data_IF_531886299373
#
_entry.id   IF_531886299373
#
_cell.length_a   1.000
_cell.length_b   1.000
_cell.length_c   1.000
_cell.angle_alpha   90.00
_cell.angle_beta   90.00
_cell.angle_gamma   90.00
#
_symmetry.space_group_name_H-M   'P 1'
#
loop_
_entity.id
_entity.type
_entity.pdbx_description
1 polymer ?
#
# COMPACT_ATOMS: atom_id res chain seq x y z
N UNK A 1 23.05 16.95 20.93
CA UNK A 1 21.62 17.07 21.12
C UNK A 1 21.95 17.14 22.47
N UNK A 2 21.03 18.43 23.23
CA UNK A 2 21.25 18.44 24.48
C UNK A 2 20.49 16.65 25.57
N UNK A 3 20.91 16.53 26.36
CA UNK A 3 20.29 15.31 26.96
C UNK A 3 19.23 15.22 27.58
N UNK A 4 17.76 14.72 27.16
CA UNK A 4 16.56 14.75 27.95
C UNK A 4 16.57 13.76 28.61
N UNK A 5 16.17 14.57 30.03
CA UNK A 5 15.78 13.73 30.94
C UNK A 5 14.55 13.10 30.92
N UNK A 6 14.57 11.42 30.76
CA UNK A 6 13.08 10.99 30.17
C UNK A 6 11.55 10.62 31.81
N UNK A 7 12.68 11.18 32.86
CA UNK A 7 11.71 10.71 34.02
C UNK A 7 11.24 12.42 34.64
N UNK A 8 11.82 13.25 33.86
CA UNK A 8 11.65 14.76 34.18
C UNK A 8 11.78 16.07 32.98
N UNK A 9 11.40 15.48 31.77
CA UNK A 9 11.60 15.75 30.95
C UNK A 9 11.56 17.77 30.73
N UNK A 10 12.17 18.18 30.18
CA UNK A 10 12.31 19.63 30.26
C UNK A 10 11.77 20.01 28.82
N UNK A 11 10.98 20.64 28.61
CA UNK A 11 10.40 20.98 27.29
C UNK A 11 10.82 22.21 26.55
N UNK A 12 11.12 23.25 28.01
CA UNK A 12 11.70 24.35 27.57
C UNK A 12 13.15 24.97 27.32
N UNK A 13 13.70 23.74 26.34
CA UNK A 13 14.87 23.89 25.89
C UNK A 13 14.88 24.38 24.48
N UNK A 14 15.81 25.37 24.49
CA UNK A 14 15.54 26.14 23.54
C UNK A 14 16.72 25.37 22.00
N UNK A 15 15.30 25.25 21.08
CA UNK A 15 15.81 24.76 19.75
C UNK A 15 17.27 24.49 19.61
N UNK A 16 17.93 23.52 19.52
CA UNK A 16 19.52 23.32 19.35
C UNK A 16 19.48 24.04 17.62
N UNK A 17 20.15 25.05 17.53
CA UNK A 17 20.79 25.48 16.36
C UNK A 17 21.63 24.12 15.67
N UNK A 18 21.36 23.87 14.50
CA UNK A 18 22.29 23.20 13.71
C UNK A 18 23.09 23.74 12.95
N UNK A 19 24.26 23.39 13.63
CA UNK A 19 25.80 24.39 13.18
C UNK A 19 26.21 23.34 12.30
N UNK A 20 25.62 21.97 11.27
CA UNK A 20 25.69 21.15 10.40
C UNK A 20 24.61 20.62 9.96
N UNK A 21 24.71 20.43 8.76
CA UNK A 21 23.85 19.44 7.92
C UNK A 21 24.38 18.07 8.20
N UNK A 22 24.17 17.23 9.07
CA UNK A 22 24.82 16.03 8.53
C UNK A 22 24.76 14.90 7.74
N UNK A 23 23.30 15.42 6.84
CA UNK A 23 23.01 14.27 5.25
C UNK A 23 22.47 15.49 4.62
N UNK A 24 23.33 15.83 3.53
CA UNK A 24 22.46 16.44 1.92
C UNK A 24 22.69 15.79 1.28
N UNK A 25 21.55 15.16 0.26
CA UNK A 25 22.01 14.65 -0.75
C UNK A 25 20.94 14.98 -1.51
N UNK A 26 21.33 14.97 -2.94
CA UNK A 26 20.13 15.10 -3.64
C UNK A 26 20.13 13.77 -4.78
N UNK A 27 18.96 13.32 -4.76
CA UNK A 27 18.87 12.18 -5.74
C UNK A 27 17.86 12.54 -7.06
N UNK A 28 18.23 12.62 -8.33
CA UNK A 28 17.84 12.56 -9.94
C UNK A 28 17.28 11.60 -10.22
N UNK A 29 16.02 11.55 -10.13
CA UNK A 29 15.21 9.93 -11.21
C UNK A 29 15.34 10.44 -12.16
N UNK A 30 15.58 9.76 -13.77
CA UNK A 30 14.84 9.74 -14.96
C UNK A 30 14.24 8.51 -15.11
N UNK A 31 13.08 8.06 -15.62
CA UNK A 31 12.78 6.98 -15.98
C UNK A 31 12.12 7.25 -17.76
N UNK A 32 12.56 6.45 -18.59
CA UNK A 32 11.66 6.12 -19.67
C UNK A 32 11.09 4.83 -19.75
N UNK A 33 9.80 5.05 -20.55
CA UNK A 33 9.09 3.32 -20.28
C UNK A 33 8.60 2.98 -21.78
N UNK A 34 8.55 2.24 -22.52
CA UNK A 34 8.10 1.49 -23.61
C UNK A 34 7.03 0.62 -23.54
N UNK A 35 5.46 0.43 -23.70
CA UNK A 35 4.77 -0.51 -23.74
C UNK A 35 4.09 -0.93 -24.77
N UNK A 36 3.77 -2.41 -24.69
CA UNK A 36 3.02 -2.99 -25.86
C UNK A 36 1.55 -4.09 -25.00
N UNK A 37 0.69 -3.72 -25.11
CA UNK A 37 -0.43 -4.68 -25.05
C UNK A 37 -1.59 -4.86 -26.18
N UNK A 38 -2.24 -6.20 -25.80
CA UNK A 38 -2.95 -6.45 -27.00
C UNK A 38 -4.27 -6.88 -25.96
N UNK A 39 -5.37 -7.06 -26.62
CA UNK A 39 -6.33 -7.57 -26.18
C UNK A 39 -6.58 -8.90 -27.51
N UNK A 40 -6.75 -10.07 -27.34
CA UNK A 40 -7.57 -10.98 -27.92
C UNK A 40 -8.75 -11.65 -27.88
N UNK A 41 -9.58 -11.43 -28.97
CA UNK A 41 -11.19 -12.10 -28.59
C UNK A 41 -10.79 -13.40 -29.39
N UNK A 42 -11.01 -14.87 -28.72
CA UNK A 42 -11.24 -15.94 -29.22
C UNK A 42 -12.75 -16.43 -29.29
N UNK A 43 -13.79 -15.37 -28.57
CA UNK A 43 -14.49 -15.77 -28.83
C UNK A 43 -15.26 -14.52 -27.98
N UNK A 44 -17.06 -14.08 -27.80
CA UNK A 44 -17.67 -13.25 -26.85
C UNK A 44 -17.38 -13.36 -25.76
N UNK A 45 -17.29 -14.88 -25.36
CA UNK A 45 -17.15 -15.08 -23.77
C UNK A 45 -15.98 -15.34 -23.41
N UNK A 46 -14.84 -15.60 -24.02
CA UNK A 46 -13.00 -15.52 -23.94
C UNK A 46 -11.94 -14.90 -24.41
N UNK A 47 -11.30 -14.24 -24.08
CA UNK A 47 -10.65 -12.88 -24.06
C UNK A 47 -8.88 -13.13 -23.45
N UNK A 48 -7.60 -13.00 -23.91
CA UNK A 48 -6.71 -12.96 -23.43
C UNK A 48 -6.54 -11.83 -23.93
N UNK A 49 -5.48 -11.05 -22.86
CA UNK A 49 -4.61 -9.88 -23.02
C UNK A 49 -3.18 -10.21 -22.54
N UNK A 50 -2.58 -9.77 -23.24
CA UNK A 50 -0.75 -9.75 -23.71
C UNK A 50 -0.43 -8.57 -23.80
N UNK A 51 0.81 -8.55 -22.98
CA UNK A 51 1.67 -7.18 -22.76
C UNK A 51 2.52 -7.56 -21.82
N UNK A 52 3.87 -6.26 -22.33
CA UNK A 52 4.43 -6.26 -21.90
C UNK A 52 5.04 -4.58 -21.36
N UNK A 53 6.42 -4.50 -20.72
CA UNK A 53 6.77 -2.97 -20.32
C UNK A 53 8.00 -3.50 -20.46
N UNK A 54 8.69 -2.40 -21.24
CA UNK A 54 10.71 -2.13 -20.73
C UNK A 54 10.98 -0.74 -20.34
N UNK A 55 11.56 -0.83 -19.01
CA UNK A 55 11.89 0.69 -18.56
C UNK A 55 13.46 0.43 -18.39
N UNK A 56 13.66 1.84 -18.99
CA UNK A 56 14.96 2.46 -18.57
C UNK A 56 14.94 3.54 -17.23
N UNK A 57 15.83 3.21 -16.74
CA UNK A 57 15.92 3.86 -15.17
C UNK A 57 17.18 4.96 -15.24
N UNK A 58 17.08 5.53 -14.55
CA UNK A 58 18.50 6.06 -13.91
C UNK A 58 18.32 7.18 -12.94
N UNK A 59 19.38 6.80 -11.95
CA UNK A 59 19.12 7.25 -10.37
C UNK A 59 20.82 7.72 -10.36
N UNK A 60 20.76 9.06 -10.49
CA UNK A 60 21.58 9.56 -10.01
C UNK A 60 21.81 10.64 -8.70
N UNK A 61 22.88 10.25 -7.71
CA UNK A 61 22.90 10.82 -6.42
C UNK A 61 23.96 11.74 -6.03
N UNK A 62 23.86 12.88 -5.39
CA UNK A 62 25.22 13.72 -5.10
C UNK A 62 24.57 14.43 -4.15
N UNK A 63 25.95 14.14 -3.53
CA UNK A 63 26.38 14.48 -1.82
C UNK A 63 27.17 15.07 -1.62
N UNK A 64 27.30 16.22 -1.25
CA UNK A 64 28.89 17.32 -0.40
C UNK A 64 29.63 15.85 0.57
N UNK A 65 29.67 14.80 0.74
CA UNK A 65 30.00 13.58 1.53
C UNK A 65 30.68 12.89 0.73
N UNK A 66 29.92 12.57 0.14
CA UNK A 66 30.27 11.13 -0.52
C UNK A 66 30.22 11.39 -2.02
N UNK A 67 30.82 10.43 -3.10
CA UNK A 67 31.45 10.77 -4.52
C UNK A 67 30.29 10.34 -5.34
N UNK A 68 29.53 11.61 -6.45
CA UNK A 68 28.84 10.96 -6.95
C UNK A 68 28.72 9.84 -7.37
N UNK A 69 27.18 9.21 -7.15
CA UNK A 69 27.15 7.66 -7.78
C UNK A 69 25.40 7.71 -8.82
N UNK A 70 26.01 7.22 -10.01
CA UNK A 70 24.90 7.31 -11.37
C UNK A 70 24.55 5.03 -11.15
N UNK A 71 23.62 5.10 -10.80
CA UNK A 71 22.24 3.90 -10.77
C UNK A 71 21.68 3.68 -12.26
N UNK A 72 22.35 3.15 -13.58
CA UNK A 72 21.58 2.57 -14.43
C UNK A 72 20.57 1.25 -14.34
N UNK A 73 19.09 1.33 -14.24
CA UNK A 73 18.90 -0.36 -14.23
C UNK A 73 17.26 -0.41 -15.47
N UNK A 74 17.52 -1.49 -15.80
CA UNK A 74 16.68 -2.07 -16.90
C UNK A 74 15.56 -3.13 -16.70
N UNK A 75 14.38 -3.01 -17.19
CA UNK A 75 13.48 -4.45 -16.96
C UNK A 75 12.38 -4.35 -17.71
N UNK A 76 12.34 -5.61 -18.28
CA UNK A 76 11.28 -6.41 -18.78
C UNK A 76 9.81 -7.01 -18.06
N UNK A 77 8.55 -6.31 -18.20
CA UNK A 77 7.66 -6.25 -16.99
C UNK A 77 6.53 -6.95 -17.96
N UNK A 78 6.24 -8.37 -17.86
CA UNK A 78 5.29 -9.05 -18.95
C UNK A 78 3.95 -8.95 -18.06
N UNK A 79 2.90 -9.33 -18.99
CA UNK A 79 1.96 -9.14 -18.31
C UNK A 79 0.85 -10.12 -19.22
N UNK A 80 0.01 -11.33 -18.17
CA UNK A 80 -0.63 -12.26 -19.68
C UNK A 80 -2.23 -11.76 -18.25
N UNK A 81 -3.03 -11.94 -19.12
CA UNK A 81 -4.34 -12.18 -18.38
C UNK A 81 -5.27 -12.94 -19.05
N UNK A 82 -6.36 -14.24 -18.35
CA UNK A 82 -7.24 -14.84 -19.81
C UNK A 82 -8.51 -14.28 -18.38
N UNK A 83 -9.61 -14.06 -19.41
CA UNK A 83 -10.85 -13.89 -19.08
C UNK A 83 -11.49 -14.56 -19.35
N UNK A 84 -12.42 -15.87 -18.79
CA UNK A 84 -13.96 -16.53 -19.44
C UNK A 84 -15.13 -15.82 -18.96
N UNK A 85 -16.15 -15.09 -19.83
CA UNK A 85 -17.24 -14.56 -19.62
C UNK A 85 -18.70 -15.98 -19.71
N UNK A 86 -18.63 -16.45 -18.44
CA UNK A 86 -19.74 -17.34 -18.63
C UNK A 86 -21.19 -16.92 -19.00
N UNK A 87 -21.39 -15.54 -18.96
CA UNK A 87 -22.41 -14.97 -18.23
C UNK A 87 -21.75 -13.23 -18.43
N UNK A 88 -23.26 -12.93 -19.08
CA UNK A 88 -23.03 -10.63 -18.86
C UNK A 88 -22.57 -10.53 -17.79
N UNK A 89 -23.15 -10.90 -16.25
CA UNK A 89 -22.85 -10.77 -15.08
C UNK A 89 -21.68 -11.13 -14.46
N UNK A 90 -21.36 -12.22 -15.24
CA UNK A 90 -19.84 -12.84 -14.28
C UNK A 90 -19.05 -13.32 -15.08
N UNK A 91 -17.37 -13.33 -14.63
CA UNK A 91 -16.56 -13.18 -15.76
C UNK A 91 -15.32 -14.11 -14.41
N UNK A 92 -14.90 -14.83 -14.81
CA UNK A 92 -13.41 -15.59 -14.15
C UNK A 92 -12.73 -15.59 -15.04
N UNK A 93 -11.51 -15.12 -14.38
CA UNK A 93 -10.07 -14.84 -14.69
C UNK A 93 -8.85 -15.22 -14.27
N UNK A 94 -7.71 -15.41 -14.81
CA UNK A 94 -6.43 -15.90 -14.40
C UNK A 94 -5.51 -14.93 -14.57
N UNK A 95 -4.91 -14.39 -14.17
CA UNK A 95 -3.61 -13.20 -14.41
C UNK A 95 -2.21 -13.54 -13.91
N UNK A 96 -1.05 -13.31 -14.74
CA UNK A 96 0.24 -13.40 -14.33
C UNK A 96 0.52 -12.23 -14.91
N UNK A 97 1.74 -11.23 -13.81
CA UNK A 97 2.87 -10.35 -14.16
C UNK A 97 3.73 -10.19 -13.41
N UNK A 98 4.53 -9.09 -13.93
CA UNK A 98 6.08 -8.67 -13.18
C UNK A 98 6.52 -7.44 -13.31
N UNK A 99 6.65 -7.09 -11.99
CA UNK A 99 6.91 -5.53 -11.61
C UNK A 99 8.90 -5.53 -11.02
N UNK A 100 9.47 -4.76 -10.97
CA UNK A 100 10.59 -4.30 -10.52
C UNK A 100 10.68 -3.00 -9.96
N UNK A 101 11.64 -2.88 -8.94
CA UNK A 101 11.68 -1.81 -8.26
C UNK A 101 13.51 -1.38 -8.22
N UNK A 102 14.19 -0.80 -8.46
CA UNK A 102 15.51 -0.01 -8.19
C UNK A 102 15.71 -0.73 -6.60
N UNK A 103 16.65 -1.06 -6.49
CA UNK A 103 17.31 -1.61 -4.89
C UNK A 103 18.00 -0.34 -4.19
N UNK A 104 18.63 0.36 -5.61
CA UNK A 104 19.46 1.23 -4.82
C UNK A 104 21.02 1.40 -4.86
N UNK A 105 22.21 1.76 -4.52
CA UNK A 105 23.76 1.52 -5.07
C UNK A 105 23.92 1.17 -3.67
N UNK A 106 24.99 0.40 -3.54
CA UNK A 106 25.98 0.24 -2.23
C UNK A 106 26.79 1.13 -1.55
N UNK A 107 26.98 2.33 -0.96
CA UNK A 107 28.16 2.89 -1.36
C UNK A 107 29.15 2.40 -0.50
N UNK A 108 28.98 1.58 0.17
CA UNK A 108 30.43 0.88 0.84
C UNK A 108 31.21 0.03 -0.13
N UNK A 109 30.23 -0.19 -1.17
CA UNK A 109 31.34 -1.32 -2.09
C UNK A 109 31.46 -0.27 -3.31
N UNK A 110 30.89 0.47 -3.80
CA UNK A 110 30.79 1.20 -5.04
C UNK A 110 30.40 0.69 -6.11
N UNK A 111 28.72 -0.11 -5.64
CA UNK A 111 28.54 -1.27 -7.00
C UNK A 111 26.72 -0.84 -6.72
N UNK A 112 26.84 -0.55 -7.76
CA UNK A 112 24.48 -0.68 -7.92
C UNK A 112 23.99 -2.04 -7.42
N UNK A 113 22.93 -2.34 -7.01
CA UNK A 113 22.35 -3.63 -6.12
C UNK A 113 21.19 -3.83 -7.73
N UNK A 114 21.15 -5.46 -8.08
CA UNK A 114 20.23 -5.66 -9.27
C UNK A 114 18.57 -4.92 -8.74
N UNK A 115 17.71 -4.66 -9.63
CA UNK A 115 16.23 -4.50 -9.39
C UNK A 115 15.94 -5.64 -8.69
N UNK A 116 15.09 -5.34 -7.75
CA UNK A 116 13.68 -6.30 -6.79
C UNK A 116 12.72 -6.33 -8.08
N UNK A 117 12.50 -7.45 -8.07
CA UNK A 117 11.42 -8.07 -8.64
C UNK A 117 9.88 -8.62 -7.97
N UNK A 118 9.12 -8.14 -8.73
CA UNK A 118 7.52 -8.84 -7.63
C UNK A 118 7.12 -10.13 -8.41
N UNK A 119 6.88 -11.05 -8.51
CA UNK A 119 6.22 -12.20 -9.60
C UNK A 119 4.63 -12.58 -8.82
N UNK A 120 3.99 -12.03 -9.39
CA UNK A 120 2.28 -12.03 -8.98
C UNK A 120 1.10 -12.52 -9.92
N UNK A 121 0.75 -14.16 -9.41
CA UNK A 121 -0.22 -15.11 -9.90
C UNK A 121 -1.72 -14.94 -9.32
N UNK A 122 -2.91 -14.43 -9.53
CA UNK A 122 -4.02 -14.22 -9.27
C UNK A 122 -4.90 -14.95 -10.35
N UNK A 123 -5.97 -15.14 -9.53
CA UNK A 123 -6.97 -16.00 -9.99
C UNK A 123 -8.42 -15.15 -9.48
N UNK A 124 -9.30 -15.17 -10.15
CA UNK A 124 -10.58 -14.45 -9.20
C UNK A 124 -11.89 -14.85 -10.39
N UNK A 125 -12.83 -14.10 -9.71
CA UNK A 125 -14.26 -13.67 -10.13
C UNK A 125 -14.77 -12.28 -10.18
N UNK A 126 -15.17 -11.82 -10.82
CA UNK A 126 -15.90 -10.57 -10.46
C UNK A 126 -17.41 -11.01 -11.64
N UNK A 127 -18.67 -10.51 -10.30
CA UNK A 127 -19.82 -10.46 -10.46
C UNK A 127 -20.57 -9.05 -10.50
N UNK A 128 -21.65 -8.55 -10.89
CA UNK A 128 -22.33 -7.71 -11.30
C UNK A 128 -23.63 -8.27 -10.68
N UNK A 129 -24.28 -7.42 -9.67
CA UNK A 129 -26.01 -8.05 -8.86
C UNK A 129 -26.41 -6.68 -9.45
N UNK A 130 -27.69 -7.01 -9.22
CA UNK A 130 -28.44 -5.69 -9.06
C UNK A 130 -28.61 -4.80 -10.53
N UNK A 131 -28.71 -5.54 -11.78
CA UNK A 131 -28.55 -5.10 -13.13
C UNK A 131 -27.19 -3.97 -12.86
N UNK A 132 -26.33 -4.19 -12.76
CA UNK A 132 -25.17 -3.93 -13.09
C UNK A 132 -24.66 -2.43 -11.61
N UNK A 133 -25.61 -2.38 -11.06
CA UNK A 133 -25.46 -1.11 -9.79
C UNK A 133 -24.78 -2.19 -8.64
N UNK A 134 -24.58 -3.11 -8.64
CA UNK A 134 -23.63 -3.98 -7.15
C UNK A 134 -22.59 -4.90 -8.18
N UNK A 135 -21.40 -4.57 -8.07
CA UNK A 135 -20.04 -5.42 -8.61
C UNK A 135 -19.39 -5.81 -7.37
N UNK A 136 -18.93 -7.01 -7.51
CA UNK A 136 -18.18 -7.66 -6.20
C UNK A 136 -16.99 -8.42 -7.49
N UNK A 137 -15.60 -8.19 -6.39
CA UNK A 137 -14.73 -9.26 -6.75
C UNK A 137 -13.98 -10.29 -6.12
N UNK A 138 -14.03 -11.42 -6.67
CA UNK A 138 -13.27 -12.40 -5.01
C UNK A 138 -11.92 -12.74 -6.04
N UNK A 139 -11.17 -12.36 -5.12
CA UNK A 139 -9.57 -12.88 -5.69
C UNK A 139 -8.88 -13.56 -5.18
N UNK A 140 -7.88 -14.64 -5.37
CA UNK A 140 -6.93 -15.36 -5.08
C UNK A 140 -5.68 -15.13 -5.53
N UNK A 141 -4.62 -14.65 -4.85
CA UNK A 141 -2.85 -14.50 -5.24
C UNK A 141 -2.36 -15.10 -4.64
N UNK A 142 -0.96 -15.00 -5.20
CA UNK A 142 0.29 -15.03 -4.70
C UNK A 142 1.45 -14.33 -5.23
N UNK A 143 2.01 -13.23 -4.23
CA UNK A 143 2.95 -12.22 -5.04
C UNK A 143 4.16 -12.83 -4.28
N UNK A 144 5.65 -12.75 -5.04
CA UNK A 144 6.86 -13.34 -4.47
C UNK A 144 7.77 -12.25 -5.13
N UNK A 145 8.46 -11.60 -4.07
CA UNK A 145 9.36 -10.85 -4.19
C UNK A 145 10.94 -10.89 -3.82
N UNK A 146 11.48 -11.10 -5.03
CA UNK A 146 12.96 -11.78 -5.02
C UNK A 146 14.16 -10.20 -5.25
N UNK A 147 15.26 -10.54 -4.86
CA UNK A 147 16.54 -9.69 -4.83
C UNK A 147 16.28 -9.09 -3.95
N UNK A 148 15.55 -9.03 -2.62
CA UNK A 148 15.56 -8.29 -1.07
C UNK A 148 17.05 -8.26 -0.95
N UNK A 149 16.96 -7.30 -0.33
CA UNK A 149 18.44 -6.38 0.28
C UNK A 149 18.10 -6.72 2.17
N UNK A 150 19.38 -8.16 2.34
CA UNK A 150 18.84 -8.56 3.29
C UNK A 150 20.72 -8.34 3.89
N UNK A 151 20.80 -7.99 5.21
CA UNK A 151 21.98 -7.78 5.91
C UNK A 151 23.36 -8.64 5.79
N UNK A 152 24.69 -8.36 5.45
CA UNK A 152 25.58 -9.42 5.09
C UNK A 152 25.98 -10.48 6.20
N UNK A 153 26.04 -11.67 5.40
CA UNK A 153 26.09 -12.92 6.68
C UNK A 153 27.40 -12.63 7.72
N UNK A 154 28.30 -11.97 6.92
CA UNK A 154 29.45 -11.94 7.53
C UNK A 154 29.45 -10.90 8.91
N UNK A 155 29.35 -11.39 10.33
CA UNK A 155 29.25 -10.76 11.27
C UNK A 155 30.14 -8.83 10.88
N UNK A 156 31.24 -9.22 10.78
CA UNK A 156 32.06 -7.74 10.07
C UNK A 156 31.61 -6.73 9.39
N UNK A 157 31.23 -6.80 8.41
CA UNK A 157 30.36 -6.35 7.49
C UNK A 157 29.11 -5.94 7.78
N UNK A 158 28.22 -6.77 8.73
CA UNK A 158 27.32 -6.85 9.02
C UNK A 158 27.20 -5.25 9.60
N UNK A 159 27.85 -5.37 11.01
CA UNK A 159 28.19 -4.28 11.87
C UNK A 159 28.77 -2.65 10.71
N UNK A 160 29.14 -2.98 9.75
CA UNK A 160 29.91 -1.70 8.91
C UNK A 160 28.46 -1.04 7.74
N UNK A 161 27.29 -2.21 7.98
CA UNK A 161 26.01 -1.91 7.33
C UNK A 161 26.25 -2.68 5.97
N UNK A 162 26.84 -3.26 5.62
CA UNK A 162 26.90 -3.97 4.28
C UNK A 162 25.64 -4.95 4.20
N UNK A 163 25.30 -5.18 2.70
CA UNK A 163 23.99 -5.99 2.19
C UNK A 163 24.46 -6.88 1.26
N UNK A 164 23.32 -7.93 1.06
CA UNK A 164 23.53 -8.67 0.25
C UNK A 164 22.35 -8.88 -0.32
N UNK A 165 22.26 -9.11 -1.97
CA UNK A 165 20.70 -9.49 -2.45
C UNK A 165 20.02 -10.89 -2.07
N UNK A 166 20.32 -11.51 -1.43
CA UNK A 166 19.43 -13.16 -0.72
C UNK A 166 18.41 -13.11 -1.03
N UNK A 167 17.99 -12.18 -0.32
CA UNK A 167 16.55 -11.88 0.09
C UNK A 167 14.74 -12.32 -0.50
N UNK A 168 14.29 -13.21 -0.14
CA UNK A 168 12.94 -13.17 -0.79
C UNK A 168 11.67 -13.06 0.24
N UNK A 169 10.64 -12.46 -0.18
CA UNK A 169 9.37 -12.59 0.36
C UNK A 169 8.12 -12.45 -0.15
N UNK A 170 7.39 -13.65 0.48
CA UNK A 170 5.76 -13.73 -0.45
C UNK A 170 4.75 -13.54 0.16
N UNK A 171 4.01 -12.87 -0.24
CA UNK A 171 2.56 -12.51 0.17
C UNK A 171 1.45 -13.55 -0.65
N UNK A 172 0.83 -13.99 -0.16
CA UNK A 172 -0.87 -14.84 -0.83
C UNK A 172 -1.97 -14.66 0.19
N UNK A 173 -3.07 -14.82 -0.51
CA UNK A 173 -3.97 -14.43 0.49
C UNK A 173 -5.20 -14.50 -0.38
N UNK A 174 -6.36 -13.87 0.40
CA UNK A 174 -7.80 -13.67 -0.26
C UNK A 174 -8.33 -12.38 -0.11
N UNK A 175 -8.43 -12.00 -1.36
CA UNK A 175 -9.57 -10.52 -1.47
C UNK A 175 -10.98 -10.47 -1.42
N UNK A 176 -11.90 -9.74 -1.27
CA UNK A 176 -12.94 -9.84 -1.81
C UNK A 176 -13.51 -8.13 -1.65
N UNK A 177 -13.69 -7.80 -2.82
CA UNK A 177 -14.08 -6.49 -2.66
C UNK A 177 -15.62 -6.38 -3.35
N UNK A 178 -16.32 -4.95 -3.21
CA UNK A 178 -17.58 -4.77 -3.13
C UNK A 178 -18.06 -3.40 -3.49
N UNK A 179 -18.46 -2.88 -4.12
CA UNK A 179 -19.02 -1.59 -4.62
C UNK A 179 -20.01 -0.93 -5.59
N UNK A 180 -20.74 -0.14 -4.95
CA UNK A 180 -22.32 -0.02 -5.70
C UNK A 180 -23.33 0.23 -5.58
N UNK A 181 -24.27 0.52 -5.53
CA UNK A 181 -25.36 1.09 -4.88
C UNK A 181 -26.60 -0.77 -4.53
N UNK A 182 -27.00 -0.26 -3.80
CA UNK A 182 -27.42 -1.43 -2.85
C UNK A 182 -29.04 -0.79 -3.20
N UNK A 183 -29.69 0.18 -2.53
CA UNK A 183 -30.96 0.65 -2.98
C UNK A 183 -30.59 2.29 -3.41
N UNK A 184 -31.60 2.93 -3.84
CA UNK A 184 -31.90 3.98 -4.74
C UNK A 184 -31.00 4.84 -2.90
N UNK A 185 -29.94 5.55 -3.40
CA UNK A 185 -29.51 6.66 -2.99
C UNK A 185 -28.52 5.95 -1.73
N UNK A 186 -28.08 4.28 -1.45
CA UNK A 186 -27.95 3.75 -0.43
C UNK A 186 -26.63 2.77 -1.45
N UNK A 187 -25.18 3.49 -0.59
CA UNK A 187 -23.93 3.14 -2.00
C UNK A 187 -23.54 2.61 -0.56
N UNK A 188 -22.52 1.10 -1.15
CA UNK A 188 -21.58 0.53 -0.12
C UNK A 188 -20.62 0.51 -1.02
N UNK A 189 -19.15 0.77 -0.56
CA UNK A 189 -17.75 -0.08 -0.94
C UNK A 189 -16.94 -0.46 0.23
N UNK A 190 -16.92 -1.96 0.00
CA UNK A 190 -16.04 -2.60 1.22
C UNK A 190 -15.17 -3.06 0.83
N UNK A 191 -14.20 -4.30 1.36
CA UNK A 191 -13.29 -4.94 0.88
C UNK A 191 -12.92 -5.70 2.25
N UNK A 192 -12.73 -6.91 2.11
CA UNK A 192 -12.10 -7.73 3.21
C UNK A 192 -10.82 -8.50 2.45
N UNK A 193 -9.48 -8.39 3.04
CA UNK A 193 -8.54 -9.14 3.00
C UNK A 193 -7.92 -9.98 3.78
N UNK A 194 -7.53 -11.06 3.28
CA UNK A 194 -6.62 -12.23 4.43
C UNK A 194 -5.63 -12.39 3.82
N UNK A 195 -4.01 -12.08 4.38
CA UNK A 195 -3.06 -12.17 3.83
C UNK A 195 -1.92 -12.68 4.64
N UNK A 196 -1.39 -13.72 4.32
CA UNK A 196 -0.01 -14.25 4.26
C UNK A 196 0.88 -14.34 4.25
N UNK A 197 1.84 -13.09 4.53
CA UNK A 197 3.17 -12.35 4.04
C UNK A 197 4.10 -12.63 5.22
N UNK A 198 5.38 -13.36 4.45
CA UNK A 198 6.09 -14.08 5.01
C UNK A 198 7.94 -14.02 4.42
N UNK A 199 9.23 -13.90 5.45
CA UNK A 199 10.50 -14.03 4.68
C UNK A 199 10.38 -15.20 4.35
N UNK A 200 10.58 -15.81 3.11
CA UNK A 200 10.83 -17.35 2.53
C UNK A 200 12.50 -17.24 2.29
N UNK A 201 13.23 -16.13 2.04
CA UNK A 201 14.79 -16.59 1.93
C UNK A 201 15.35 -15.63 2.68
N UNK A 202 16.02 -15.64 3.66
CA UNK A 202 16.95 -14.58 3.96
C UNK A 202 18.23 -14.57 5.04
N UNK A 203 19.77 -14.32 4.98
CA UNK A 203 20.26 -14.70 5.81
C UNK A 203 20.71 -13.74 7.41
N UNK A 204 19.83 -13.36 7.71
CA UNK A 204 19.72 -12.66 8.96
C UNK A 204 18.68 -13.22 9.54
N UNK A 205 17.54 -12.73 8.93
CA UNK A 205 15.88 -12.67 9.62
C UNK A 205 15.36 -14.45 9.60
N UNK A 206 14.62 -14.97 10.21
CA UNK A 206 14.26 -16.29 10.60
C UNK A 206 13.04 -16.89 8.98
N UNK A 207 13.44 -17.77 8.23
CA UNK A 207 12.33 -17.99 7.65
C UNK A 207 10.86 -18.29 8.23
N UNK A 208 9.81 -17.71 7.50
CA UNK A 208 8.48 -18.13 8.31
C UNK A 208 8.21 -16.62 8.78
N UNK A 209 9.37 -15.98 9.28
CA UNK A 209 8.98 -14.44 9.73
C UNK A 209 7.98 -13.94 9.36
N UNK A 210 6.86 -13.08 9.87
CA UNK A 210 5.58 -12.30 9.19
C UNK A 210 6.23 -10.81 8.85
N UNK A 211 5.88 -10.23 7.82
CA UNK A 211 6.46 -8.99 7.41
C UNK A 211 5.76 -8.21 8.49
N UNK A 212 6.46 -7.08 8.83
CA UNK A 212 6.32 -6.50 9.49
C UNK A 212 4.81 -5.48 9.01
N UNK A 213 3.92 -4.81 10.01
CA UNK A 213 3.40 -3.44 9.59
C UNK A 213 2.04 -4.54 8.74
N UNK A 214 1.77 -6.13 8.51
CA UNK A 214 1.19 -6.45 7.54
C UNK A 214 -0.12 -7.26 8.30
N UNK A 215 -0.95 -7.26 8.72
CA UNK A 215 -2.15 -7.56 9.10
C UNK A 215 -2.73 -9.04 8.56
N UNK A 216 -3.22 -10.28 9.27
CA UNK A 216 -3.53 -10.93 8.48
C UNK A 216 -5.15 -11.20 7.90
N UNK A 217 -5.86 -10.19 8.67
CA UNK A 217 -7.68 -9.73 8.75
C UNK A 217 -7.60 -8.43 8.36
N UNK A 218 -8.08 -7.85 7.32
CA UNK A 218 -8.43 -6.36 7.14
C UNK A 218 -9.71 -6.09 6.62
N UNK A 219 -10.40 -4.91 7.15
CA UNK A 219 -11.64 -5.11 7.02
C UNK A 219 -11.86 -3.57 6.25
N UNK A 220 -12.63 -3.34 5.15
CA UNK A 220 -12.87 -1.51 5.44
C UNK A 220 -14.35 -1.30 4.97
N UNK A 221 -15.40 -1.11 4.78
CA UNK A 221 -16.86 -0.89 5.07
C UNK A 221 -16.67 0.75 5.04
N UNK A 222 -17.44 1.51 4.09
CA UNK A 222 -17.66 2.81 3.72
C UNK A 222 -19.26 2.60 3.20
N UNK A 223 -19.93 2.96 3.82
CA UNK A 223 -21.66 3.21 3.71
C UNK A 223 -22.03 5.07 3.67
N UNK A 224 -22.91 5.16 2.44
CA UNK A 224 -23.01 6.29 2.57
C UNK A 224 -24.56 6.42 2.11
N UNK A 225 -25.92 7.31 2.94
CA UNK A 225 -27.22 7.37 2.24
C UNK A 225 -27.50 8.61 1.63
N UNK A 226 -28.15 9.19 0.61
CA UNK A 226 -28.41 10.27 0.36
C UNK A 226 -30.36 9.81 -0.01
N UNK A 227 -30.74 11.09 0.71
CA UNK A 227 -32.57 11.20 0.44
C UNK A 227 -32.64 11.81 -0.77
N UNK A 228 -33.18 10.79 -1.58
CA UNK A 228 -33.23 11.31 -2.97
C UNK A 228 -34.67 12.11 -3.46
N UNK A 229 -35.52 12.34 -2.11
CA UNK A 229 -36.88 13.07 -2.77
C UNK A 229 -37.23 13.77 -1.25
N UNK A 230 -38.13 14.83 -2.03
CA UNK A 230 -38.86 15.48 -0.79
C UNK A 230 -37.58 16.69 -0.16
N UNK A 231 -37.99 17.59 0.56
CA UNK A 231 -37.19 18.96 1.06
C UNK A 231 -35.91 18.52 1.43
N UNK A 232 -35.29 17.45 1.83
CA UNK A 232 -34.38 17.14 2.50
C UNK A 232 -33.28 16.58 1.07
N UNK A 233 -34.15 16.40 0.08
CA UNK A 233 -33.07 15.49 -1.55
C UNK A 233 -31.79 16.42 -1.17
N UNK A 234 -30.73 15.98 -1.28
CA UNK A 234 -29.22 15.61 -1.30
C UNK A 234 -28.82 15.81 0.11
N UNK A 235 -29.54 15.61 1.22
CA UNK A 235 -29.19 15.31 2.33
C UNK A 235 -28.45 13.88 2.14
N UNK A 236 -27.29 14.23 2.96
CA UNK A 236 -26.63 12.68 2.69
C UNK A 236 -25.89 12.07 4.33
N UNK A 237 -25.79 10.96 4.74
CA UNK A 237 -24.98 10.92 5.97
C UNK A 237 -24.00 9.57 5.43
N UNK A 238 -22.72 9.53 5.99
CA UNK A 238 -21.37 8.71 5.63
C UNK A 238 -21.50 7.77 6.92
N UNK A 239 -20.90 6.36 7.22
CA UNK A 239 -20.82 5.81 7.90
C UNK A 239 -19.10 4.31 7.75
N UNK A 240 -17.65 5.05 8.03
CA UNK A 240 -17.20 4.07 7.47
C UNK A 240 -16.52 3.15 9.05
N UNK A 241 -16.04 1.89 8.70
CA UNK A 241 -15.80 0.80 9.74
C UNK A 241 -14.66 0.63 9.38
N UNK A 242 -13.08 0.51 9.88
CA UNK A 242 -11.68 0.09 9.30
C UNK A 242 -11.56 -0.71 10.29
N UNK A 243 -11.92 -1.62 10.38
CA UNK A 243 -10.65 -2.79 10.90
C UNK A 243 -9.69 -3.19 10.55
N UNK A 244 -8.46 -3.25 11.42
CA UNK A 244 -6.99 -3.78 10.84
C UNK A 244 -6.46 -5.01 12.09
N UNK A 245 -6.23 -6.02 11.92
CA UNK A 245 -6.32 -7.02 12.70
C UNK A 245 -4.12 -6.77 13.07
N UNK A 246 -3.91 -7.67 13.96
CA UNK A 246 -3.00 -8.02 14.58
C UNK A 246 -1.33 -8.02 13.48
N UNK A 247 -0.79 -7.05 13.99
CA UNK A 247 1.05 -6.96 12.95
C UNK A 247 1.92 -7.22 14.10
N UNK A 248 3.06 -7.98 13.11
CA UNK A 248 4.20 -7.70 13.87
C UNK A 248 4.49 -6.21 13.75
N UNK A 249 5.15 -5.77 14.66
CA UNK A 249 6.15 -4.94 15.04
C UNK A 249 7.51 -4.25 14.21
N UNK A 250 7.99 -5.34 13.94
CA UNK A 250 9.54 -5.48 13.44
C UNK A 250 9.43 -6.51 12.29
N UNK A 251 10.49 -6.82 11.77
CA UNK A 251 10.68 -8.30 10.99
C UNK A 251 11.04 -9.21 11.50
N UNK A 252 12.13 -9.01 12.68
CA UNK A 252 12.48 -9.92 13.66
C UNK A 252 11.37 -10.63 14.30
N UNK A 253 9.82 -10.25 14.55
CA UNK A 253 8.77 -10.54 15.02
C UNK A 253 8.81 -10.75 16.33
N UNK A 254 9.67 -9.29 16.97
CA UNK A 254 10.29 -9.46 18.26
C UNK A 254 8.58 -9.01 19.87
N UNK A 255 7.66 -8.35 18.56
CA UNK A 255 6.56 -7.77 19.47
C UNK A 255 5.87 -6.99 18.35
N UNK A 256 4.62 -7.54 19.06
CA UNK A 256 2.90 -7.27 18.12
C UNK A 256 2.26 -5.86 18.41
N UNK A 257 1.11 -4.92 17.47
CA UNK A 257 0.90 -4.22 17.54
C UNK A 257 -0.93 -4.45 17.47
N UNK A 258 -1.15 -4.49 18.17
CA UNK A 258 -2.60 -4.77 18.69
C UNK A 258 -3.78 -4.50 17.17
N UNK A 259 -4.85 -5.13 17.65
CA UNK A 259 -5.77 -4.89 16.69
C UNK A 259 -6.62 -3.46 16.99
N UNK A 260 -7.26 -3.16 16.17
CA UNK A 260 -8.00 -1.91 16.11
C UNK A 260 -9.20 -1.71 15.22
N UNK A 261 -10.31 -1.04 15.54
CA UNK A 261 -11.53 -0.58 14.99
C UNK A 261 -11.28 0.66 14.63
N UNK A 262 -11.19 1.28 13.50
CA UNK A 262 -11.64 2.80 13.47
C UNK A 262 -12.99 3.17 12.71
N UNK A 263 -13.91 4.11 13.28
CA UNK A 263 -15.18 4.42 12.85
C UNK A 263 -15.18 5.70 12.04
N UNK A 264 -15.13 5.83 11.27
CA UNK A 264 -15.16 7.16 10.48
C UNK A 264 -16.80 7.91 10.30
N UNK A 265 -17.25 8.93 10.24
CA UNK A 265 -18.11 9.10 10.21
C UNK A 265 -18.76 10.33 9.29
N UNK A 266 -19.36 10.63 8.02
CA UNK A 266 -19.76 11.94 7.05
C UNK A 266 -21.13 12.29 7.33
N UNK A 267 -21.55 13.59 7.35
CA UNK A 267 -22.46 14.40 7.05
C UNK A 267 -22.50 15.11 5.74
N UNK A 268 -23.52 14.99 4.61
CA UNK A 268 -23.10 16.28 3.33
C UNK A 268 -24.28 16.89 3.24
N UNK A 269 -24.48 17.75 1.92
CA UNK A 269 -25.42 17.98 1.77
C UNK A 269 -25.20 18.26 -0.12
N UNK A 270 -25.45 18.33 -0.90
CA UNK A 270 -25.20 18.16 -2.43
C UNK A 270 -26.77 18.57 -3.03
N UNK A 271 -27.05 19.82 -3.65
CA UNK A 271 -27.52 20.52 -4.41
C UNK A 271 -27.53 21.23 -5.57
N UNK A 272 -27.67 21.45 -7.13
CA UNK A 272 -27.55 22.36 -8.10
C UNK A 272 -26.09 22.83 -8.16
N UNK A 273 -25.46 22.25 -7.96
CA UNK A 273 -24.23 22.14 -8.52
C UNK A 273 -23.20 22.38 -6.31
N UNK A 274 -23.94 23.17 -6.33
CA UNK A 274 -23.48 23.11 -4.14
C UNK A 274 -22.98 21.87 -3.75
N UNK A 275 -21.94 21.50 -3.12
CA UNK A 275 -21.70 20.84 -1.71
C UNK A 275 -21.19 21.04 -0.80
N UNK A 276 -21.53 20.71 0.19
CA UNK A 276 -20.90 21.14 1.58
C UNK A 276 -20.85 19.88 2.43
N UNK A 277 -20.15 19.60 2.88
CA UNK A 277 -19.52 18.40 3.75
C UNK A 277 -18.77 18.85 5.15
N UNK A 278 -19.15 17.66 6.03
CA UNK A 278 -18.50 17.32 7.46
C UNK A 278 -18.00 16.36 7.30
N UNK A 279 -16.90 15.48 7.63
CA UNK A 279 -16.42 14.62 7.54
C UNK A 279 -15.23 14.48 8.96
N UNK A 280 -15.93 13.62 9.74
CA UNK A 280 -15.37 12.92 11.03
C UNK A 280 -14.50 11.53 10.92
N UNK A 281 -12.67 12.01 11.05
CA UNK A 281 -12.23 10.66 11.21
C UNK A 281 -12.19 10.13 12.72
N UNK A 282 -12.01 9.19 12.92
CA UNK A 282 -11.60 8.41 14.25
C UNK A 282 -12.80 8.73 15.39
N UNK A 283 -13.77 8.62 14.78
CA UNK A 283 -14.96 9.46 15.20
C UNK A 283 -15.05 9.26 17.19
N UNK A 284 -14.49 8.27 17.45
CA UNK A 284 -14.83 7.66 19.22
C UNK A 284 -13.24 7.82 19.62
N UNK A 285 -12.32 8.67 18.80
CA UNK A 285 -10.86 8.86 19.21
C UNK A 285 -10.37 7.57 19.66
N UNK A 286 -9.74 6.52 19.12
CA UNK A 286 -9.76 5.19 19.36
C UNK A 286 -8.21 5.83 19.08
N UNK A 287 -7.16 5.02 20.26
CA UNK A 287 -5.51 5.51 20.27
C UNK A 287 -5.14 3.86 19.18
N UNK A 288 -4.43 3.90 18.22
CA UNK A 288 -3.57 3.09 17.83
C UNK A 288 -2.56 3.27 17.42
N UNK A 289 -1.63 2.60 17.17
CA UNK A 289 0.03 2.53 16.51
C UNK A 289 -0.27 2.36 15.11
N UNK A 290 -0.17 3.13 13.83
CA UNK A 290 -0.44 2.90 12.55
C UNK A 290 0.66 2.25 11.91
N UNK A 291 2.10 3.17 12.51
CA UNK A 291 3.19 2.45 11.95
C UNK A 291 4.48 2.13 12.50
N UNK A 292 5.05 1.02 12.64
CA UNK A 292 6.44 1.18 13.33
C UNK A 292 7.35 0.08 12.66
N UNK A 293 8.46 0.76 12.79
CA UNK A 293 9.27 0.20 12.47
C UNK A 293 10.78 -0.71 13.66
N UNK A 294 10.07 -0.69 14.80
CA UNK A 294 11.19 -0.97 16.04
C UNK A 294 10.33 -0.62 17.07
N UNK A 295 10.54 -1.12 18.36
CA UNK A 295 9.76 -1.05 19.36
C UNK A 295 9.47 0.10 20.28
N UNK A 296 10.53 1.33 19.99
CA UNK A 296 10.91 2.53 20.42
C UNK A 296 10.48 3.63 18.86
N UNK A 297 10.67 2.80 18.15
CA UNK A 297 10.39 4.03 17.22
C UNK A 297 8.69 3.81 16.16
N UNK A 298 7.92 4.18 17.16
CA UNK A 298 6.20 4.08 16.80
C UNK A 298 5.64 5.08 15.83
N UNK A 299 4.58 4.81 15.32
CA UNK A 299 3.74 6.35 14.88
C UNK A 299 2.14 5.90 15.19
N UNK A 300 2.03 6.90 15.97
CA UNK A 300 0.80 6.92 16.72
C UNK A 300 0.00 7.64 15.40
N UNK A 301 -1.70 6.54 14.96
CA UNK A 301 -2.56 7.90 14.63
C UNK A 301 -2.75 8.72 14.88
N UNK A 302 -3.55 9.52 13.98
CA UNK A 302 -4.53 11.16 14.15
C UNK A 302 -5.45 10.70 15.01
N UNK A 303 -5.75 11.53 16.60
CA UNK A 303 -6.65 11.30 17.49
C UNK A 303 -7.80 12.11 15.88
N UNK A 304 -9.28 11.88 16.27
CA UNK A 304 -10.34 12.59 16.10
C UNK A 304 -10.25 13.77 15.55
N UNK A 305 -10.51 13.89 14.15
CA UNK A 305 -10.62 14.95 13.07
C UNK A 305 -11.46 15.17 12.73
N UNK A 306 -11.99 16.66 12.50
CA UNK A 306 -12.89 17.10 11.82
C UNK A 306 -12.59 18.11 10.36
N UNK A 307 -13.00 17.63 9.89
CA UNK A 307 -12.92 18.37 8.24
C UNK A 307 -13.87 19.00 7.75
N UNK A 308 -13.88 20.35 7.60
CA UNK A 308 -15.10 20.95 6.61
C UNK A 308 -14.86 21.37 5.41
N UNK A 309 -15.56 20.98 4.26
CA UNK A 309 -15.49 21.60 2.79
C UNK A 309 -16.57 22.04 2.06
N UNK A 310 -16.73 23.11 1.60
CA UNK A 310 -17.45 23.61 0.27
C UNK A 310 -16.98 23.88 -1.03
N UNK A 311 -18.03 23.43 -1.89
CA UNK A 311 -17.57 23.52 -3.38
C UNK A 311 -19.03 23.75 -4.37
N UNK A 312 -18.67 24.49 -4.72
CA UNK A 312 -19.54 24.95 -6.11
C UNK A 312 -19.12 24.55 -7.47
N UNK A 313 -20.12 23.96 -8.12
CA UNK A 313 -19.57 23.38 -9.53
C UNK A 313 -20.55 24.58 -10.96
N UNK A 314 -19.84 25.08 -11.75
CA UNK A 314 -20.88 26.18 -12.33
C UNK A 314 -21.33 25.75 -13.57
#
# INVERSE_FOLDING_TARGET
>A
MPDLDILNPNYDIPRPEFDSIDVDYTTRTRSYGVYLQDQIAFSDNLKLLIGGRYDWLSDENESPFFDQTVQNDSAFSPRIGLVYQPSKTVSLYASYSRSFRSSGFDQLEGRAFEPSRGTQYEVGVKADFLDGKLSTTLAAYQLTKTNVLTPDPDPERRLLGFSVQTGEQQSRGIELDIAGEILPGLKVIGSYTYTDAKVTEDNFFAIGNRLNGVPENQVSLWTTYEIQQGDLKGFGVGLGLFYVGERQGNLANEFTLRDYLRTDAALYYKRNGFKAAINVRNLFDTDYVDLSYERYLVQRANPLTITGSISWEF
#
